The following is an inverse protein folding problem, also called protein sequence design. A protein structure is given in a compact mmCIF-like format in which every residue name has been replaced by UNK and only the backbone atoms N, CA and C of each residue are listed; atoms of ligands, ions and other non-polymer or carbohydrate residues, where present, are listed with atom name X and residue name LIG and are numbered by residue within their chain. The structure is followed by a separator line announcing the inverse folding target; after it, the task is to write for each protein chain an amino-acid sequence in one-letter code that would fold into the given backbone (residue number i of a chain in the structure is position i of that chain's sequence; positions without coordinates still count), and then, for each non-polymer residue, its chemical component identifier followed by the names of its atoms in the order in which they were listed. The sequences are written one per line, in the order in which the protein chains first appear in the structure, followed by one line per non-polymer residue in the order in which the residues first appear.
data_IF_993135080889
#
_entry.id   IF_993135080889
#
_cell.length_a   1.000
_cell.length_b   1.000
_cell.length_c   1.000
_cell.angle_alpha   90.00
_cell.angle_beta   90.00
_cell.angle_gamma   90.00
#
_symmetry.space_group_name_H-M   'P 1'
#
loop_
_entity.id
_entity.type
_entity.pdbx_description
1 polymer ?
#
# COMPACT_ATOMS: atom_id res chain seq x y z
N UNK A 1 74.16 9.27 -19.47
CA UNK A 1 73.12 10.31 -19.37
C UNK A 1 71.76 9.51 -18.64
N UNK A 2 72.04 9.08 -17.18
CA UNK A 2 70.96 9.87 -16.13
C UNK A 2 69.75 10.19 -17.10
N UNK A 3 68.59 9.16 -16.04
CA UNK A 3 68.49 9.52 -14.90
C UNK A 3 67.03 10.81 -14.92
N UNK A 4 65.88 10.96 -14.42
CA UNK A 4 65.20 10.04 -13.86
C UNK A 4 63.66 11.16 -13.39
N UNK A 5 63.07 10.49 -13.54
CA UNK A 5 61.39 10.76 -12.41
C UNK A 5 61.05 12.65 -12.73
N UNK A 6 59.59 12.14 -12.74
CA UNK A 6 58.42 13.03 -11.96
C UNK A 6 57.42 13.91 -12.41
N UNK A 7 56.24 13.89 -12.32
CA UNK A 7 55.17 14.33 -12.87
C UNK A 7 55.02 16.02 -12.61
N UNK A 8 54.29 17.19 -13.29
CA UNK A 8 52.86 17.55 -12.33
C UNK A 8 51.63 17.57 -12.76
N UNK A 9 50.58 17.57 -11.57
CA UNK A 9 49.23 17.63 -11.39
C UNK A 9 49.24 19.48 -12.41
N UNK A 10 48.14 18.84 -13.15
CA UNK A 10 46.88 20.32 -12.86
C UNK A 10 45.95 19.85 -14.21
N UNK A 11 44.52 20.54 -14.01
CA UNK A 11 43.78 21.28 -13.10
C UNK A 11 42.57 20.37 -12.29
N UNK A 12 42.46 20.83 -11.69
CA UNK A 12 40.77 20.78 -11.08
C UNK A 12 39.50 21.19 -12.01
N UNK A 13 38.84 20.42 -12.24
CA UNK A 13 37.36 21.68 -12.32
C UNK A 13 35.88 20.97 -10.96
N UNK A 14 35.06 22.14 -10.58
CA UNK A 14 34.90 22.09 -9.02
C UNK A 14 33.79 21.25 -9.27
N UNK A 15 34.10 20.34 -7.58
CA UNK A 15 32.98 19.88 -7.00
C UNK A 15 32.69 19.94 -5.79
N UNK A 16 32.54 21.11 -5.32
CA UNK A 16 32.57 21.63 -3.67
C UNK A 16 32.04 20.57 -2.84
N UNK A 17 32.40 20.13 -1.96
CA UNK A 17 32.07 19.05 -1.13
C UNK A 17 30.74 20.00 -0.13
N UNK A 18 29.75 18.90 0.03
CA UNK A 18 29.14 19.74 0.65
C UNK A 18 29.77 19.82 2.42
N UNK A 19 29.17 20.95 3.13
CA UNK A 19 29.25 21.52 4.17
C UNK A 19 28.76 20.41 5.22
N UNK A 20 29.73 19.76 5.68
CA UNK A 20 29.17 18.50 7.07
C UNK A 20 29.10 18.89 8.52
N UNK A 21 29.34 20.39 8.67
CA UNK A 21 28.61 20.65 10.01
C UNK A 21 27.05 20.87 10.71
N UNK A 22 26.26 20.15 9.48
CA UNK A 22 24.95 19.69 10.21
C UNK A 22 24.76 18.51 10.62
N UNK A 23 23.90 18.02 11.37
CA UNK A 23 23.86 16.39 11.64
C UNK A 23 23.46 15.48 10.80
N UNK A 24 24.78 14.70 10.79
CA UNK A 24 24.56 13.72 9.43
C UNK A 24 23.05 12.62 9.10
N UNK A 25 22.68 12.43 8.27
CA UNK A 25 21.66 11.99 7.52
C UNK A 25 21.49 10.06 8.15
N UNK A 26 20.80 9.56 9.25
CA UNK A 26 20.97 8.22 9.74
C UNK A 26 20.70 7.09 8.19
N UNK A 27 21.43 7.09 7.57
CA UNK A 27 21.15 5.84 6.13
C UNK A 27 21.65 4.09 6.38
N UNK A 28 20.52 3.00 5.89
CA UNK A 28 19.71 3.44 4.69
C UNK A 28 18.56 3.57 5.16
N UNK A 29 17.54 4.08 5.69
CA UNK A 29 15.94 3.95 5.28
C UNK A 29 15.44 4.34 4.27
N UNK A 30 16.20 4.62 3.31
CA UNK A 30 15.96 4.81 2.14
C UNK A 30 15.77 3.44 1.59
N UNK A 31 15.60 2.11 1.49
CA UNK A 31 14.79 1.27 1.06
C UNK A 31 13.51 0.68 1.80
N UNK A 32 13.54 0.98 3.25
CA UNK A 32 12.07 1.37 3.94
C UNK A 32 11.12 2.02 3.16
N UNK A 33 11.95 3.40 2.91
CA UNK A 33 11.27 4.61 2.33
C UNK A 33 10.48 3.90 0.80
N UNK A 34 11.51 3.57 -0.07
CA UNK A 34 11.41 2.79 -0.93
C UNK A 34 10.61 1.60 -1.26
N UNK A 35 9.92 1.08 -0.04
CA UNK A 35 9.23 0.14 0.49
C UNK A 35 7.92 0.56 -0.07
N UNK A 36 6.80 -0.46 -0.47
CA UNK A 36 5.39 -0.08 -0.91
C UNK A 36 4.67 -0.29 0.04
N UNK A 37 4.33 0.91 0.47
CA UNK A 37 3.22 -0.02 2.09
C UNK A 37 2.63 2.00 2.43
N UNK A 38 1.86 2.00 3.50
CA UNK A 38 1.71 3.51 4.31
C UNK A 38 2.31 3.84 5.10
N UNK A 39 2.68 5.01 5.35
CA UNK A 39 2.92 5.54 6.11
C UNK A 39 2.83 6.68 7.29
N UNK A 40 2.40 6.32 8.74
CA UNK A 40 0.98 7.27 9.21
C UNK A 40 2.31 7.87 10.48
N UNK A 41 2.16 9.50 10.44
CA UNK A 41 2.52 10.29 11.46
C UNK A 41 1.54 10.30 12.65
N UNK A 42 2.33 10.22 14.11
CA UNK A 42 1.91 10.11 14.95
C UNK A 42 2.22 11.61 15.88
N UNK A 43 1.83 12.32 16.31
CA UNK A 43 2.50 13.47 17.16
C UNK A 43 2.65 13.02 18.98
N UNK A 44 3.67 12.92 19.31
CA UNK A 44 4.17 12.53 20.50
C UNK A 44 4.75 13.85 21.80
N UNK A 45 4.81 13.52 22.97
CA UNK A 45 5.31 14.56 24.33
C UNK A 45 4.75 15.60 23.58
N UNK A 46 3.29 16.34 23.15
CA UNK A 46 3.28 17.39 23.18
C UNK A 46 4.03 18.01 21.74
N UNK A 47 4.15 17.51 20.91
CA UNK A 47 4.90 17.69 19.84
C UNK A 47 6.62 17.73 20.03
N UNK A 48 7.37 17.69 20.46
CA UNK A 48 8.67 17.45 21.06
C UNK A 48 9.04 15.80 20.13
N UNK A 49 8.51 15.09 19.80
CA UNK A 49 8.76 14.21 18.96
C UNK A 49 7.29 13.30 18.06
N UNK A 50 7.85 13.26 17.04
CA UNK A 50 7.38 12.42 15.88
C UNK A 50 7.30 11.01 16.07
N UNK A 51 6.17 9.73 15.79
CA UNK A 51 6.04 8.95 15.22
C UNK A 51 6.00 8.58 14.05
N UNK A 52 6.51 7.47 12.78
CA UNK A 52 6.16 6.69 11.74
C UNK A 52 6.02 5.87 11.74
N UNK A 53 4.87 5.26 11.43
CA UNK A 53 4.95 3.70 11.40
C UNK A 53 4.49 3.58 10.48
N UNK A 54 5.29 2.47 9.80
CA UNK A 54 4.96 1.26 8.85
C UNK A 54 3.96 0.35 8.45
N UNK A 55 2.87 0.48 7.69
CA UNK A 55 2.22 -0.93 7.15
C UNK A 55 2.49 -1.18 6.11
N UNK A 56 3.52 -2.37 5.58
CA UNK A 56 4.16 -2.96 4.62
C UNK A 56 3.03 -3.67 3.39
N UNK A 57 1.29 -3.49 3.85
CA UNK A 57 0.52 -4.18 3.16
C UNK A 57 -0.70 -2.91 3.23
N UNK A 58 -0.66 -1.62 3.32
CA UNK A 58 -1.64 -0.65 4.34
C UNK A 58 -2.10 -1.76 5.80
N UNK A 59 -3.61 -1.19 6.30
CA UNK A 59 -3.35 -1.09 7.33
C UNK A 59 -4.81 -2.64 7.20
N UNK A 60 -4.60 -3.39 6.31
CA UNK A 60 -5.76 -4.27 5.91
C UNK A 60 -5.63 -5.66 7.29
N UNK A 61 -5.83 -5.21 8.57
CA UNK A 61 -5.63 -5.96 9.51
C UNK A 61 -4.31 -6.58 10.12
N UNK A 62 -2.85 -5.73 9.86
CA UNK A 62 -1.77 -5.68 10.52
C UNK A 62 -1.41 -4.21 11.65
N UNK A 63 -0.73 -4.74 12.38
CA UNK A 63 -0.03 -4.23 12.81
C UNK A 63 1.20 -3.22 12.05
N UNK A 64 1.77 -1.90 12.87
CA UNK A 64 3.28 -1.94 12.83
C UNK A 64 4.54 -2.46 12.25
N UNK A 65 4.63 -2.36 11.20
CA UNK A 65 6.18 -3.81 11.50
C UNK A 65 7.10 -2.67 12.24
N UNK A 66 7.30 -1.55 11.69
CA UNK A 66 8.49 -0.77 11.91
C UNK A 66 7.84 0.77 12.39
N UNK A 67 8.45 1.38 13.88
CA UNK A 67 8.12 2.59 14.56
C UNK A 67 9.18 2.80 14.18
N UNK A 68 9.40 4.63 13.50
CA UNK A 68 10.78 5.47 13.65
C UNK A 68 10.08 6.75 14.46
N UNK A 69 10.83 7.02 15.57
CA UNK A 69 10.71 8.45 16.24
C UNK A 69 11.71 8.68 16.65
N UNK A 70 11.36 10.48 16.07
CA UNK A 70 12.54 11.66 15.77
C UNK A 70 12.11 12.57 16.86
N UNK A 71 13.11 13.35 17.05
CA UNK A 71 12.89 14.70 17.55
C UNK A 71 12.23 15.69 16.08
N UNK A 72 11.18 16.28 16.91
CA UNK A 72 10.41 17.52 15.88
C UNK A 72 11.75 18.55 16.10
N UNK A 73 12.01 19.59 15.07
CA UNK A 73 12.85 20.76 15.09
C UNK A 73 12.73 22.02 16.08
N UNK A 74 10.74 21.90 16.39
CA UNK A 74 10.43 22.77 17.23
C UNK A 74 10.05 21.94 18.51
N UNK A 75 10.38 20.94 18.65
CA UNK A 75 10.36 20.46 20.21
C UNK A 75 11.34 21.21 21.45
N UNK A 76 10.88 20.75 22.44
CA UNK A 76 11.26 22.18 23.62
C UNK A 76 12.96 21.09 23.81
N UNK A 77 13.57 21.77 23.72
CA UNK A 77 15.35 21.26 23.53
C UNK A 77 16.23 20.41 24.81
N UNK A 78 15.33 20.91 26.27
CA UNK A 78 15.60 20.06 27.28
C UNK A 78 15.36 18.87 27.04
N UNK A 79 13.71 18.49 26.52
CA UNK A 79 12.98 16.94 26.12
C UNK A 79 14.16 16.36 25.21
N UNK A 80 14.37 16.83 24.20
CA UNK A 80 15.32 16.20 22.87
C UNK A 80 16.81 15.89 23.66
N UNK A 81 17.12 16.89 24.80
CA UNK A 81 18.44 16.23 25.37
C UNK A 81 18.35 15.26 26.03
N UNK A 82 17.03 14.93 27.36
CA UNK A 82 16.25 13.52 27.81
C UNK A 82 16.07 11.97 26.73
N UNK A 83 16.43 12.54 25.52
CA UNK A 83 15.99 11.63 24.55
C UNK A 83 14.74 10.80 24.68
N UNK A 84 14.33 9.59 23.96
CA UNK A 84 12.66 8.74 23.87
C UNK A 84 13.08 8.22 25.15
N UNK A 85 12.24 8.74 25.79
CA UNK A 85 12.12 8.37 27.79
C UNK A 85 10.61 7.22 27.31
N UNK A 86 10.77 6.38 28.42
CA UNK A 86 9.42 6.00 28.76
C UNK A 86 7.89 6.48 28.56
N UNK A 87 8.12 7.70 29.04
CA UNK A 87 6.85 8.31 28.71
C UNK A 87 6.30 8.90 27.28
N UNK A 88 7.54 9.11 26.52
CA UNK A 88 7.77 9.10 24.72
C UNK A 88 7.05 8.11 24.42
N UNK A 89 7.52 6.72 24.61
CA UNK A 89 6.78 5.48 24.28
C UNK A 89 5.56 5.25 24.69
N UNK A 90 5.24 5.76 26.05
CA UNK A 90 3.93 5.26 26.21
C UNK A 90 2.68 6.28 25.91
N UNK A 91 3.09 6.98 25.27
CA UNK A 91 2.47 7.39 24.26
C UNK A 91 2.43 7.04 22.84
N UNK A 92 2.68 5.99 22.13
CA UNK A 92 2.33 5.57 21.35
C UNK A 92 1.40 5.20 21.43
N UNK A 93 0.59 5.43 20.51
CA UNK A 93 -0.96 5.08 20.20
C UNK A 93 -0.75 3.86 18.59
N UNK A 94 0.03 2.47 18.58
CA UNK A 94 -0.03 1.86 17.16
C UNK A 94 -1.43 1.35 16.44
N UNK A 95 -2.74 1.35 17.12
CA UNK A 95 -3.82 0.90 17.01
C UNK A 95 -4.72 2.49 16.46
N UNK A 96 -4.01 3.77 16.72
CA UNK A 96 -4.79 4.71 16.60
C UNK A 96 -4.31 5.15 14.99
N UNK A 97 -3.03 4.49 15.09
CA UNK A 97 -2.26 4.82 13.71
C UNK A 97 -2.54 3.98 12.53
N UNK A 98 -3.06 2.28 12.86
CA UNK A 98 -3.48 1.47 12.32
C UNK A 98 -4.99 1.61 11.56
N UNK A 99 -5.71 2.57 12.24
CA UNK A 99 -7.05 3.12 11.80
C UNK A 99 -6.68 4.18 11.18
N UNK A 100 -5.82 5.10 11.01
CA UNK A 100 -5.45 6.29 9.80
C UNK A 100 -4.82 5.81 9.06
N UNK A 101 -3.90 5.04 9.08
CA UNK A 101 -4.02 4.18 7.62
C UNK A 101 -4.83 3.42 6.82
N UNK A 102 -5.90 2.65 7.63
CA UNK A 102 -7.15 2.09 7.00
C UNK A 102 -7.91 3.23 5.95
N UNK A 103 -8.19 4.71 7.09
CA UNK A 103 -8.72 5.36 6.55
C UNK A 103 -8.46 5.80 4.88
N UNK A 104 -6.50 6.12 5.33
CA UNK A 104 -6.05 6.82 4.22
C UNK A 104 -6.05 5.61 2.85
N UNK A 105 -5.90 4.27 3.13
CA UNK A 105 -5.64 2.91 2.45
C UNK A 105 -7.39 3.37 1.57
N UNK A 106 -8.55 3.04 2.78
CA UNK A 106 -9.65 3.59 2.09
C UNK A 106 -10.44 4.62 1.04
N UNK A 107 -9.55 5.58 1.40
CA UNK A 107 -9.90 6.78 0.23
C UNK A 107 -9.43 6.92 -0.39
N UNK A 108 -7.87 6.37 -0.94
CA UNK A 108 -6.96 6.25 -2.20
C UNK A 108 -8.13 4.82 -3.10
N UNK A 109 -8.16 3.71 -2.30
CA UNK A 109 -9.05 2.75 -2.91
C UNK A 109 -9.98 3.22 -3.05
N UNK A 110 -10.56 3.86 -2.39
CA UNK A 110 -12.34 4.35 -3.16
C UNK A 110 -12.71 5.63 -4.55
N UNK A 111 -10.93 6.22 -4.63
CA UNK A 111 -10.99 7.17 -5.76
C UNK A 111 -10.81 6.57 -6.85
N UNK A 112 -9.65 5.38 -6.51
CA UNK A 112 -8.98 4.42 -7.53
C UNK A 112 -9.99 3.11 -8.46
N UNK A 113 -10.85 2.98 -7.09
CA UNK A 113 -11.92 2.02 -6.94
C UNK A 113 -13.25 1.98 -6.63
N UNK A 114 -14.08 3.20 -7.05
CA UNK A 114 -15.05 3.41 -6.62
C UNK A 114 -16.45 2.37 -6.45
N UNK A 115 -16.33 0.98 -7.29
CA UNK A 115 -16.83 0.25 -6.90
C UNK A 115 -16.11 -1.08 -5.58
N UNK A 116 -15.51 -0.64 -4.80
CA UNK A 116 -14.90 -1.45 -3.84
C UNK A 116 -15.96 -1.75 -3.04
N UNK A 117 -16.92 -1.53 -2.81
CA UNK A 117 -17.39 -1.94 -1.80
C UNK A 117 -18.42 -3.02 -1.94
N UNK A 118 -18.72 -2.63 -2.94
CA UNK A 118 -20.14 -3.76 -3.63
C UNK A 118 -19.69 -4.39 -4.57
N UNK A 119 -18.17 -4.42 -4.74
CA UNK A 119 -17.61 -5.48 -5.02
C UNK A 119 -17.40 -6.71 -3.91
N UNK A 120 -16.75 -6.50 -2.81
CA UNK A 120 -16.84 -7.44 -1.53
C UNK A 120 -18.24 -7.66 -1.00
N UNK A 121 -19.26 -6.76 -1.18
CA UNK A 121 -20.59 -7.44 -0.59
C UNK A 121 -21.32 -8.43 -1.85
N UNK A 122 -21.19 -8.51 -2.93
CA UNK A 122 -21.14 -9.53 -4.32
C UNK A 122 -20.05 -11.00 -4.08
N UNK A 123 -18.91 -10.31 -4.05
CA UNK A 123 -18.06 -11.62 -3.31
C UNK A 123 -18.74 -12.58 -2.22
N UNK A 124 -19.47 -11.70 -1.07
CA UNK A 124 -19.72 -12.36 -0.09
C UNK A 124 -21.10 -13.00 0.32
N UNK A 125 -22.30 -12.65 -0.70
CA UNK A 125 -23.30 -12.92 -0.81
C UNK A 125 -23.90 -13.56 -2.04
N UNK A 126 -22.50 -13.44 -3.08
CA UNK A 126 -23.71 -14.21 -4.15
C UNK A 126 -23.02 -16.21 -3.89
N UNK A 127 -24.21 -16.46 -3.88
CA UNK A 127 -24.12 -18.50 -3.93
C UNK A 127 -23.99 -18.68 -4.97
N UNK A 128 -23.87 -18.33 -6.23
CA UNK A 128 -23.82 -18.88 -7.52
C UNK A 128 -23.02 -17.32 -8.29
N UNK A 129 -22.21 -18.47 -8.89
CA UNK A 129 -21.77 -17.32 -10.48
C UNK A 129 -22.12 -16.55 -11.41
N UNK A 130 -23.09 -15.53 -10.77
CA UNK A 130 -24.03 -14.83 -11.74
C UNK A 130 -22.93 -13.76 -12.29
N UNK A 131 -23.66 -12.91 -13.51
CA UNK A 131 -22.76 -12.41 -14.28
C UNK A 131 -22.11 -10.91 -13.27
N UNK A 132 -22.83 -10.30 -12.54
CA UNK A 132 -22.17 -9.76 -11.28
C UNK A 132 -21.21 -9.95 -10.32
N UNK A 133 -21.78 -11.56 -9.97
CA UNK A 133 -20.25 -12.07 -9.36
C UNK A 133 -19.15 -12.02 -10.12
N UNK A 134 -18.93 -12.23 -11.16
CA UNK A 134 -17.97 -12.98 -12.26
C UNK A 134 -17.42 -11.67 -12.72
N UNK A 135 -18.20 -10.25 -12.26
CA UNK A 135 -18.13 -9.04 -12.85
C UNK A 135 -17.02 -8.61 -11.21
N UNK A 136 -17.59 -8.72 -10.03
CA UNK A 136 -16.78 -8.64 -8.96
C UNK A 136 -15.46 -9.33 -9.04
N UNK A 137 -15.61 -10.73 -9.08
CA UNK A 137 -14.03 -11.55 -9.51
C UNK A 137 -13.33 -10.81 -10.31
N UNK A 138 -13.51 -9.96 -11.28
CA UNK A 138 -12.53 -9.65 -12.61
C UNK A 138 -12.35 -8.21 -11.47
N UNK A 139 -12.95 -7.63 -11.29
CA UNK A 139 -12.20 -6.39 -10.09
C UNK A 139 -11.66 -6.46 -9.23
N UNK A 140 -11.82 -7.69 -8.58
CA UNK A 140 -11.18 -8.13 -7.00
C UNK A 140 -9.71 -8.42 -7.68
N UNK A 141 -9.57 -9.44 -9.12
CA UNK A 141 -8.45 -9.80 -8.80
C UNK A 141 -7.30 -9.05 -9.76
N UNK A 142 -7.93 -8.10 -10.74
CA UNK A 142 -7.01 -6.94 -10.93
C UNK A 142 -5.87 -5.89 -9.80
N UNK A 143 -7.18 -5.41 -8.69
CA UNK A 143 -7.00 -4.53 -7.92
C UNK A 143 -6.11 -5.65 -6.88
N UNK A 144 -6.29 -6.62 -6.65
CA UNK A 144 -5.00 -7.24 -5.59
C UNK A 144 -4.12 -7.76 -6.58
N UNK A 145 -3.96 -7.97 -8.38
CA UNK A 145 -2.49 -7.70 -8.89
C UNK A 145 -2.07 -6.67 -9.12
N UNK A 146 -2.97 -5.14 -9.24
CA UNK A 146 -2.43 -3.57 -8.76
C UNK A 146 -1.61 -3.65 -7.39
N UNK A 147 -2.19 -4.18 -6.70
CA UNK A 147 -1.40 -3.90 -5.37
C UNK A 147 -0.07 -4.99 -5.08
N UNK A 148 0.23 -5.73 -6.31
CA UNK A 148 1.57 -6.12 -6.25
C UNK A 148 1.11 -7.87 -5.56
N UNK A 149 0.40 -8.45 -5.28
CA UNK A 149 0.21 -9.37 -4.99
C UNK A 149 0.24 -10.42 -5.28
N UNK A 150 1.48 -11.67 -4.86
CA UNK A 150 2.25 -12.65 -6.12
C UNK A 150 1.36 -13.78 -5.84
N UNK A 151 0.59 -13.44 -5.37
CA UNK A 151 -0.81 -14.78 -5.90
C UNK A 151 -2.09 -14.06 -5.68
N UNK A 152 -2.94 -13.68 -6.34
CA UNK A 152 -4.23 -12.78 -6.10
C UNK A 152 -5.67 -13.95 -6.20
N UNK A 153 -5.39 -14.95 -6.74
CA UNK A 153 -5.99 -16.28 -6.54
C UNK A 153 -5.97 -16.60 -6.02
N UNK A 154 -5.28 -17.02 -4.58
CA UNK A 154 -5.11 -17.54 -3.24
C UNK A 154 -5.84 -16.37 -2.62
N UNK A 155 -5.66 -15.55 -2.66
CA UNK A 155 -6.32 -14.31 -1.90
C UNK A 155 -7.86 -14.28 -2.11
N UNK A 156 -8.27 -14.37 -3.17
CA UNK A 156 -9.43 -14.79 -3.67
C UNK A 156 -10.33 -15.77 -3.14
N UNK A 157 -9.44 -16.55 -3.05
CA UNK A 157 -9.93 -18.34 -2.81
C UNK A 157 -10.37 -17.84 -0.55
N UNK A 158 -9.58 -17.14 -0.17
CA UNK A 158 -9.46 -16.83 1.47
C UNK A 158 -10.70 -15.84 1.36
N UNK A 159 -10.90 -14.36 0.26
CA UNK A 159 -11.75 -13.59 0.48
C UNK A 159 -13.24 -14.92 0.31
N UNK A 160 -13.11 -15.52 -0.68
CA UNK A 160 -14.51 -16.28 -1.28
C UNK A 160 -14.89 -17.26 -0.70
N UNK A 161 -14.21 -17.79 0.45
CA UNK A 161 -14.22 -19.53 1.01
C UNK A 161 -14.50 -20.43 -0.13
N UNK A 162 -14.26 -20.44 -1.31
CA UNK A 162 -14.61 -21.31 -2.26
C UNK A 162 -13.28 -21.79 -2.50
N UNK A 163 -13.17 -22.90 -3.00
CA UNK A 163 -11.95 -24.21 -3.46
C UNK A 163 -10.84 -23.71 -4.42
N UNK A 164 -9.64 -23.39 -4.54
CA UNK A 164 -8.93 -23.26 -5.38
C UNK A 164 -9.54 -23.35 -7.11
N UNK A 165 -9.46 -24.58 -6.96
CA UNK A 165 -10.54 -25.16 -8.54
C UNK A 165 -11.27 -24.17 -8.86
N UNK A 166 -12.19 -23.63 -8.18
CA UNK A 166 -13.80 -23.37 -8.18
C UNK A 166 -13.30 -21.75 -8.41
N UNK A 167 -12.32 -21.25 -7.59
CA UNK A 167 -11.91 -19.60 -8.25
C UNK A 167 -10.92 -19.82 -9.34
N UNK A 168 -10.16 -20.74 -9.80
CA UNK A 168 -9.80 -20.59 -11.00
C UNK A 168 -10.86 -20.86 -12.00
N UNK A 169 -11.47 -21.37 -12.27
CA UNK A 169 -12.38 -21.79 -12.67
C UNK A 169 -13.90 -20.58 -12.93
N UNK A 170 -13.98 -19.60 -12.04
CA UNK A 170 -14.49 -18.13 -12.05
C UNK A 170 -13.87 -17.40 -13.01
N UNK A 171 -12.60 -17.28 -12.72
CA UNK A 171 -12.09 -16.31 -13.28
C UNK A 171 -11.75 -16.80 -15.03
N UNK A 172 -11.27 -18.15 -15.11
CA UNK A 172 -11.94 -18.31 -16.66
C UNK A 172 -13.13 -17.73 -17.21
N UNK A 173 -14.10 -18.19 -16.34
CA UNK A 173 -15.72 -17.95 -17.00
C UNK A 173 -15.92 -16.49 -16.99
N UNK A 174 -15.01 -15.37 -16.81
CA UNK A 174 -14.94 -13.95 -16.21
C UNK A 174 -14.13 -13.56 -17.78
N UNK A 175 -13.28 -13.93 -17.96
CA UNK A 175 -12.49 -14.54 -19.52
C UNK A 175 -13.31 -14.31 -20.80
N UNK A 176 -14.07 -15.81 -20.57
CA UNK A 176 -14.93 -16.24 -21.49
C UNK A 176 -16.04 -15.63 -21.54
N UNK A 177 -16.58 -14.21 -20.62
CA UNK A 177 -17.57 -13.51 -20.82
C UNK A 177 -17.40 -11.88 -21.07
N UNK A 178 -16.10 -11.66 -21.28
CA UNK A 178 -15.07 -10.71 -21.69
C UNK A 178 -15.24 -9.74 -20.39
N UNK A 179 -15.13 -10.04 -19.17
CA UNK A 179 -15.25 -9.25 -18.00
C UNK A 179 -13.47 -8.71 -17.19
N UNK A 180 -12.82 -10.03 -17.69
CA UNK A 180 -11.91 -9.99 -17.59
C UNK A 180 -10.89 -10.09 -18.61
N UNK A 181 -9.70 -9.31 -18.68
CA UNK A 181 -8.80 -9.42 -20.20
C UNK A 181 -7.59 -9.90 -19.68
N UNK A 182 -6.68 -10.77 -19.87
CA UNK A 182 -5.13 -11.16 -19.75
C UNK A 182 -4.17 -9.93 -20.27
N UNK A 183 -3.31 -9.82 -19.39
CA UNK A 183 -2.34 -8.73 -19.39
C UNK A 183 -1.17 -9.40 -19.54
N UNK A 184 -0.36 -9.77 -20.98
CA UNK A 184 0.75 -10.09 -21.29
C UNK A 184 1.81 -9.96 -20.19
N UNK A 185 2.87 -11.16 -19.71
CA UNK A 185 3.83 -11.13 -18.94
C UNK A 185 3.77 -11.16 -17.40
N UNK A 186 2.67 -10.95 -16.55
CA UNK A 186 2.35 -11.19 -15.03
C UNK A 186 1.31 -12.04 -15.11
N UNK A 187 1.32 -12.50 -13.81
CA UNK A 187 -0.11 -12.84 -12.93
C UNK A 187 -0.99 -11.81 -13.10
N UNK A 188 -2.08 -11.29 -13.73
CA UNK A 188 -2.68 -10.65 -13.75
C UNK A 188 -3.60 -10.77 -14.85
N UNK A 189 -4.71 -9.36 -14.83
CA UNK A 189 -5.79 -9.32 -15.52
C UNK A 189 -6.20 -7.65 -15.45
N UNK A 190 -6.95 -7.22 -16.59
CA UNK A 190 -7.69 -6.10 -16.45
C UNK A 190 -9.18 -6.26 -16.61
N UNK A 191 -9.88 -5.63 -15.70
CA UNK A 191 -11.40 -5.87 -15.77
C UNK A 191 -11.47 -5.27 -16.73
N UNK A 192 -13.03 -5.10 -17.75
CA UNK A 192 -13.07 -4.42 -18.39
C UNK A 192 -14.08 -3.27 -18.01
N UNK A 193 -14.06 -2.33 -19.25
CA UNK A 193 -15.17 -1.68 -19.14
C UNK A 193 -16.45 -1.92 -18.54
N UNK A 194 -16.78 -3.29 -19.16
CA UNK A 194 -18.16 -3.89 -19.43
C UNK A 194 -18.11 -4.60 -17.28
N UNK A 195 -17.55 -4.65 -17.14
CA UNK A 195 -17.47 -5.42 -15.58
C UNK A 195 -17.28 -4.48 -14.51
N UNK A 196 -16.85 -2.98 -14.39
CA UNK A 196 -17.16 -2.06 -13.91
C UNK A 196 -18.96 -1.47 -14.16
N UNK A 197 -19.47 -1.32 -15.62
CA UNK A 197 -21.19 -1.56 -15.48
C UNK A 197 -21.68 -2.75 -15.15
N UNK A 198 -21.51 -3.72 -15.54
CA UNK A 198 -22.09 -4.89 -14.68
C UNK A 198 -22.46 -4.26 -13.12
N UNK A 199 -21.32 -4.36 -12.50
CA UNK A 199 -21.13 -4.04 -11.17
C UNK A 199 -22.00 -2.94 -10.28
N UNK A 200 -21.90 -1.75 -10.98
CA UNK A 200 -22.93 -0.84 -10.93
C UNK A 200 -23.96 -0.91 -11.29
N UNK A 201 -24.46 -1.59 -11.93
CA UNK A 201 -26.06 -1.74 -12.66
C UNK A 201 -26.78 -2.70 -12.07
N UNK A 202 -25.40 -3.41 -10.71
CA UNK A 202 -26.14 -4.43 -9.91
C UNK A 202 -26.65 -3.72 -8.42
N UNK A 203 -26.13 -2.36 -8.37
CA UNK A 203 -26.66 -1.46 -7.66
C UNK A 203 -27.92 -0.73 -7.52
N UNK A 204 -28.67 -0.69 -9.02
CA UNK A 204 -29.61 -0.57 -9.23
C UNK A 204 -30.74 -1.29 -8.97
N UNK A 205 -30.50 -2.60 -9.38
CA UNK A 205 -31.34 -3.65 -9.92
C UNK A 205 -32.10 -4.18 -8.17
N UNK A 206 -31.57 -3.64 -7.00
CA UNK A 206 -31.80 -4.14 -5.16
C UNK A 206 -33.21 -3.39 -4.80
N UNK A 207 -34.14 -2.35 -6.15
CA UNK A 207 -35.10 -1.90 -5.55
C UNK A 207 -36.54 -2.25 -5.70
N UNK A 208 -36.39 -3.02 -7.24
CA UNK A 208 -37.93 -3.43 -7.92
C UNK A 208 -37.78 -4.88 -7.51
N UNK A 209 -38.56 -5.46 -7.15
CA UNK A 209 -38.86 -6.65 -6.63
C UNK A 209 -39.85 -7.10 -5.65
N UNK A 210 -40.62 -5.91 -5.61
CA UNK A 210 -42.34 -6.37 -5.02
C UNK A 210 -43.61 -6.16 -6.32
N UNK A 211 -43.97 -7.41 -6.56
CA UNK A 211 -44.91 -7.81 -7.52
C UNK A 211 -45.69 -9.28 -7.79
#
# INVERSE_FOLDING_TARGET
MAAEQQNPETTRAHGGLPDLTGPLPPPPLLDLVRARGAWVREELAHGTFEAWHFFPHGSAGSAPTHVFIQPVASGDPAAVARGVTTTVLRELRPAGAAEAARRGHRRGNAERYPLAERVEELLRTSDRPTEAYLAAVALRYERLADAGNRSPVRSLVDITGLPLGTVKSHIQLARKKGLLEAVGAKAGGRATRRAHAVVAAAEAGAGDGSG
#
